data_IF_409402931443
#
_entry.id   IF_409402931443
#
_cell.length_a   1.000
_cell.length_b   1.000
_cell.length_c   1.000
_cell.angle_alpha   90.00
_cell.angle_beta   90.00
_cell.angle_gamma   90.00
#
_symmetry.space_group_name_H-M   'P 1'
#
loop_
_entity.id
_entity.type
_entity.pdbx_description
1 polymer ?
#
# COMPACT_ATOMS: atom_id res chain seq x y z
N UNK A 1 -5.65 16.51 8.76
CA UNK A 1 -4.58 17.36 9.43
C UNK A 1 -3.16 16.42 9.55
N UNK A 2 -1.75 17.60 9.39
CA UNK A 2 -0.81 16.78 9.13
C UNK A 2 -0.03 17.26 10.29
N UNK A 3 0.98 15.91 10.78
CA UNK A 3 1.94 15.47 11.13
C UNK A 3 2.75 14.48 11.34
N UNK A 4 3.89 15.47 12.38
CA UNK A 4 5.04 14.56 11.67
C UNK A 4 5.13 12.64 12.18
N UNK A 5 5.34 12.11 10.86
CA UNK A 5 5.38 9.99 11.33
C UNK A 5 6.98 9.97 10.94
N UNK A 6 6.99 8.69 11.75
CA UNK A 6 8.16 7.98 11.67
C UNK A 6 8.48 7.59 9.82
N UNK A 7 9.86 7.96 9.53
CA UNK A 7 10.36 7.16 8.11
C UNK A 7 11.46 6.96 8.43
N UNK A 8 11.72 5.33 8.35
CA UNK A 8 13.25 4.67 8.48
C UNK A 8 14.25 5.00 7.76
N UNK A 9 15.08 5.87 6.99
CA UNK A 9 15.05 6.16 5.97
C UNK A 9 16.24 5.21 5.55
N UNK A 10 17.06 4.42 6.44
CA UNK A 10 18.39 3.65 6.85
C UNK A 10 17.33 2.15 5.99
N UNK A 11 16.88 2.03 6.54
CA UNK A 11 15.24 0.86 5.65
C UNK A 11 15.53 0.89 4.48
N UNK A 12 14.83 1.80 4.35
CA UNK A 12 13.93 2.30 3.04
C UNK A 12 15.36 2.58 1.52
N UNK A 13 16.23 2.97 2.01
CA UNK A 13 17.24 2.71 1.43
C UNK A 13 17.16 3.83 0.51
N UNK A 14 16.08 5.15 0.62
CA UNK A 14 16.10 5.99 -0.55
C UNK A 14 16.73 7.61 -0.34
N UNK A 15 16.05 8.53 -1.00
CA UNK A 15 16.98 9.40 -0.53
C UNK A 15 17.18 9.99 0.34
N UNK A 16 17.98 10.64 1.10
CA UNK A 16 18.23 10.93 2.52
C UNK A 16 17.53 12.44 3.16
N UNK A 17 16.68 13.04 2.42
CA UNK A 17 15.91 13.78 2.86
C UNK A 17 14.61 13.02 2.80
N UNK A 18 13.87 11.92 3.22
CA UNK A 18 12.68 11.20 3.01
C UNK A 18 12.35 11.53 4.38
N UNK A 19 10.51 12.24 4.26
CA UNK A 19 10.33 12.71 5.46
C UNK A 19 8.78 11.41 5.48
N UNK A 20 8.81 11.27 6.72
CA UNK A 20 6.96 11.05 7.16
C UNK A 20 5.94 11.73 7.72
N UNK A 21 4.75 11.39 7.00
CA UNK A 21 3.33 12.31 7.66
C UNK A 21 2.48 11.73 7.79
N UNK A 22 1.69 11.71 9.18
CA UNK A 22 0.79 10.84 9.37
C UNK A 22 -0.42 12.04 8.61
N UNK A 23 -1.59 11.65 7.95
CA UNK A 23 -2.33 12.25 7.59
C UNK A 23 -4.03 11.38 7.74
N UNK A 24 -4.98 12.25 8.25
CA UNK A 24 -5.97 11.77 8.25
C UNK A 24 -7.29 11.97 7.38
N UNK A 25 -7.82 10.59 6.97
CA UNK A 25 -8.81 10.94 6.22
C UNK A 25 -10.49 11.67 6.50
N UNK A 26 -11.48 11.71 5.22
CA UNK A 26 -12.48 12.62 5.78
C UNK A 26 -13.45 11.98 7.13
N UNK A 27 -12.82 9.92 7.04
CA UNK A 27 -13.47 9.20 7.70
C UNK A 27 -12.96 9.53 8.86
N UNK A 28 -11.63 9.85 9.63
CA UNK A 28 -11.17 9.51 10.48
C UNK A 28 -9.89 9.16 10.69
N UNK A 29 -10.00 7.37 9.33
CA UNK A 29 -8.62 6.68 9.63
C UNK A 29 -7.58 7.88 9.42
N UNK A 30 -6.68 7.26 10.36
CA UNK A 30 -5.06 7.75 9.95
C UNK A 30 -4.13 7.43 8.93
N UNK A 31 -3.80 7.87 8.22
CA UNK A 31 -2.83 6.90 6.94
C UNK A 31 -1.44 7.56 7.56
N UNK A 32 -0.25 6.59 7.02
CA UNK A 32 0.92 7.48 6.81
C UNK A 32 1.35 7.90 4.83
N UNK A 33 2.14 8.60 5.07
CA UNK A 33 2.61 9.00 3.60
C UNK A 33 4.43 9.03 3.92
N UNK A 34 5.02 8.40 3.09
CA UNK A 34 6.52 8.94 2.89
C UNK A 34 6.81 9.97 1.58
N UNK A 35 7.45 10.85 1.91
CA UNK A 35 7.78 11.81 1.04
C UNK A 35 8.98 12.18 1.18
N UNK A 36 10.04 12.35 -0.50
CA UNK A 36 10.69 12.34 -1.04
C UNK A 36 10.67 13.52 -2.31
N UNK A 37 11.26 15.16 -1.60
CA UNK A 37 10.42 16.27 -2.10
C UNK A 37 11.92 16.97 -2.54
N UNK A 38 12.32 16.58 -3.72
CA UNK A 38 14.02 17.24 -4.07
C UNK A 38 13.92 16.91 -5.74
N UNK A 39 12.76 16.45 -6.36
CA UNK A 39 12.45 16.55 -7.96
C UNK A 39 11.74 17.55 -8.31
N UNK A 40 12.32 18.99 -9.04
CA UNK A 40 11.54 19.63 -9.81
C UNK A 40 10.32 19.85 -11.54
N UNK A 41 10.58 18.36 -11.58
CA UNK A 41 9.98 17.99 -13.01
C UNK A 41 8.49 18.03 -12.51
N UNK A 42 8.03 17.24 -11.42
CA UNK A 42 6.91 16.91 -11.09
C UNK A 42 7.11 15.65 -9.60
N UNK A 43 5.75 15.77 -9.10
CA UNK A 43 5.51 14.64 -8.25
C UNK A 43 5.06 12.99 -8.76
N UNK A 44 5.61 12.06 -8.12
CA UNK A 44 4.86 10.50 -8.52
C UNK A 44 4.29 10.19 -7.46
N UNK A 45 3.32 10.25 -7.55
CA UNK A 45 2.11 9.29 -6.17
C UNK A 45 2.51 7.74 -6.72
N UNK A 46 2.99 6.80 -5.31
CA UNK A 46 3.12 5.71 -5.41
C UNK A 46 2.38 5.31 -4.70
N UNK A 47 1.27 4.30 -5.09
CA UNK A 47 0.72 3.26 -4.68
C UNK A 47 0.99 1.89 -4.90
N UNK A 48 0.84 1.73 -3.34
CA UNK A 48 1.63 0.44 -2.90
C UNK A 48 0.69 -1.03 -3.29
N UNK A 49 1.18 -2.48 -3.45
CA UNK A 49 0.20 -3.54 -3.20
C UNK A 49 -0.39 -3.60 -1.66
N UNK A 50 -0.86 -4.45 -1.56
CA UNK A 50 -0.84 -5.36 -0.38
C UNK A 50 -0.01 -5.82 0.27
N UNK A 51 -0.05 -5.75 1.82
CA UNK A 51 1.18 -6.01 2.81
C UNK A 51 2.53 -5.26 2.05
N UNK A 52 2.28 -3.80 1.75
CA UNK A 52 3.42 -3.29 1.24
C UNK A 52 3.31 -2.01 2.18
N UNK A 53 4.45 -1.19 2.36
CA UNK A 53 4.73 0.32 3.25
C UNK A 53 5.86 0.40 2.87
N UNK A 54 5.82 2.01 3.07
CA UNK A 54 6.17 3.21 2.57
C UNK A 54 8.00 2.70 2.36
N UNK A 55 8.67 2.28 3.39
CA UNK A 55 9.82 2.07 2.98
C UNK A 55 10.43 0.95 1.91
N UNK A 56 9.33 -0.25 1.45
CA UNK A 56 10.24 -0.25 0.48
C UNK A 56 9.73 0.38 -0.98
N UNK A 57 9.53 1.44 -1.41
CA UNK A 57 9.50 1.97 -2.48
C UNK A 57 10.51 3.21 -2.37
N UNK A 58 11.78 3.19 -1.30
CA UNK A 58 12.56 4.17 -1.13
C UNK A 58 13.51 3.86 -2.09
N UNK A 59 14.45 2.64 -2.99
CA UNK A 59 14.65 2.60 -4.13
C UNK A 59 14.35 2.75 -5.79
N UNK A 60 12.83 2.80 -5.36
CA UNK A 60 11.85 3.41 -6.50
C UNK A 60 12.07 5.13 -6.51
N UNK A 61 12.03 5.72 -5.35
CA UNK A 61 12.14 6.92 -4.86
C UNK A 61 13.08 7.82 -5.21
N UNK A 62 14.49 7.02 -4.63
CA UNK A 62 15.96 7.38 -5.42
C UNK A 62 16.40 7.28 -7.16
N UNK A 63 15.54 6.32 -7.17
CA UNK A 63 15.70 6.02 -9.25
C UNK A 63 14.54 7.29 -9.54
N UNK A 64 13.39 7.97 -9.43
CA UNK A 64 12.66 8.48 -9.54
C UNK A 64 13.46 10.26 -9.36
N UNK A 65 14.02 10.29 -8.17
CA UNK A 65 14.31 11.55 -8.32
C UNK A 65 15.72 11.35 -9.00
N UNK A 66 16.70 10.39 -9.33
CA UNK A 66 17.83 10.38 -10.53
C UNK A 66 17.31 11.45 -11.80
N UNK A 67 15.97 11.00 -12.14
CA UNK A 67 15.55 11.58 -13.16
C UNK A 67 14.75 12.72 -12.71
N UNK A 68 14.66 13.79 -11.98
CA UNK A 68 14.13 14.80 -11.42
C UNK A 68 12.81 14.61 -11.01
N UNK A 69 12.34 13.97 -10.52
CA UNK A 69 10.84 13.62 -9.95
C UNK A 69 10.74 13.61 -8.35
N UNK A 70 10.08 14.13 -7.93
CA UNK A 70 10.01 13.60 -6.49
C UNK A 70 8.91 12.89 -6.49
N UNK A 71 8.77 11.90 -5.15
CA UNK A 71 8.08 11.11 -5.30
C UNK A 71 7.10 11.10 -3.76
N UNK A 72 5.79 10.16 -3.91
CA UNK A 72 5.07 10.28 -2.14
C UNK A 72 4.45 8.72 -2.27
N UNK A 73 4.82 8.07 -1.62
CA UNK A 73 4.26 6.70 -1.32
C UNK A 73 3.20 6.78 0.23
N UNK A 74 2.57 5.77 0.00
CA UNK A 74 1.45 5.46 1.27
C UNK A 74 1.16 4.00 1.80
N UNK A 75 1.36 4.38 2.98
CA UNK A 75 0.95 3.38 3.43
C UNK A 75 -0.75 3.31 3.83
N UNK A 76 -1.64 2.44 3.00
CA UNK A 76 -2.67 2.57 2.98
C UNK A 76 -3.38 1.93 4.12
N UNK A 77 -5.03 1.99 4.53
CA UNK A 77 -5.66 1.96 5.85
C UNK A 77 -5.17 0.31 6.18
N UNK A 78 -5.27 -0.04 7.13
CA UNK A 78 -4.61 -1.38 7.83
C UNK A 78 -3.55 -1.84 6.96
N UNK A 79 -2.60 -1.28 6.54
CA UNK A 79 -1.72 -1.89 6.18
C UNK A 79 -0.16 -0.59 7.10
N UNK A 80 0.68 -1.60 6.49
CA UNK A 80 2.15 -0.72 7.00
C UNK A 80 2.31 0.12 8.69
N UNK A 81 2.25 1.72 9.04
CA UNK A 81 2.00 1.92 10.24
C UNK A 81 0.97 2.37 9.97
N UNK A 82 -0.11 2.74 8.97
CA UNK A 82 -1.29 3.07 9.25
C UNK A 82 -2.18 2.65 10.40
N UNK A 83 -3.73 3.12 10.57
CA UNK A 83 -4.51 3.06 11.47
C UNK A 83 -5.01 1.15 11.03
N UNK A 84 -5.14 0.17 11.95
CA UNK A 84 -5.38 -0.62 12.24
C UNK A 84 -6.76 -0.70 12.50
N UNK A 85 -7.56 -1.61 11.65
CA UNK A 85 -9.15 -1.20 11.74
C UNK A 85 -9.93 -2.71 13.27
N UNK A 86 -8.83 -3.48 12.74
CA UNK A 86 -9.24 -4.96 14.04
C UNK A 86 -8.05 -4.61 14.99
N UNK A 87 -8.33 -4.97 16.06
CA UNK A 87 -8.00 -5.73 16.98
C UNK A 87 -6.32 -6.50 16.70
N UNK A 88 -6.61 -7.34 16.11
CA UNK A 88 -5.39 -8.49 15.56
C UNK A 88 -5.06 -7.23 14.31
N UNK A 89 -3.49 -6.56 14.50
CA UNK A 89 -2.66 -6.08 13.54
C UNK A 89 -2.81 -7.09 12.23
N UNK A 90 -2.72 -7.90 12.55
CA UNK A 90 -1.90 -8.91 11.85
C UNK A 90 -3.12 -9.19 10.49
N UNK A 91 -4.48 -9.00 10.95
CA UNK A 91 -5.53 -8.79 10.11
C UNK A 91 -5.30 -7.66 9.05
N UNK A 92 -5.46 -7.58 7.90
CA UNK A 92 -5.48 -7.10 6.84
C UNK A 92 -6.91 -6.90 6.20
N UNK A 93 -7.56 -5.64 6.65
CA UNK A 93 -8.98 -5.33 7.23
C UNK A 93 -9.30 -4.23 6.53
N UNK A 94 -10.22 -3.57 5.71
CA UNK A 94 -11.02 -2.57 5.11
C UNK A 94 -12.76 -2.42 5.13
N UNK A 95 -13.45 -2.05 5.89
CA UNK A 95 -14.51 -2.02 5.76
C UNK A 95 -15.37 -2.06 4.23
N UNK A 96 -14.96 -1.12 3.21
CA UNK A 96 -15.46 -1.33 1.95
C UNK A 96 -14.22 -1.33 1.21
N UNK A 97 -13.69 -1.90 0.02
CA UNK A 97 -12.75 -1.30 -0.60
C UNK A 97 -12.75 0.14 -0.94
N UNK A 98 -14.12 0.45 -1.43
CA UNK A 98 -13.78 1.68 -1.97
C UNK A 98 -13.82 2.89 -0.80
N UNK A 99 -13.34 2.75 0.41
CA UNK A 99 -12.74 3.60 1.19
C UNK A 99 -11.62 3.92 1.31
N UNK A 100 -10.65 3.38 0.44
CA UNK A 100 -9.06 3.62 0.18
C UNK A 100 -9.36 4.55 -0.63
N UNK A 101 -10.64 5.42 -1.42
CA UNK A 101 -10.54 6.69 -2.37
C UNK A 101 -10.07 7.40 -1.24
N UNK A 102 -10.74 7.44 0.08
CA UNK A 102 -10.81 8.27 1.34
C UNK A 102 -9.24 8.66 1.49
N UNK A 103 -8.57 7.40 1.59
CA UNK A 103 -6.71 7.59 1.53
C UNK A 103 -6.27 8.45 0.13
N UNK A 104 -6.68 8.01 -1.06
CA UNK A 104 -5.97 8.86 -1.68
C UNK A 104 -6.59 9.99 -2.24
N UNK A 105 -7.63 10.78 -1.72
CA UNK A 105 -7.94 11.98 -1.45
C UNK A 105 -7.01 12.84 -0.46
N UNK A 106 -6.84 12.00 0.73
CA UNK A 106 -6.44 12.30 2.24
C UNK A 106 -4.65 12.67 1.54
N UNK A 107 -3.90 11.87 0.65
CA UNK A 107 -2.85 12.31 0.22
C UNK A 107 -2.22 13.24 -1.00
N UNK A 108 -3.58 13.34 -1.67
CA UNK A 108 -3.34 14.22 -2.19
C UNK A 108 -3.80 15.96 -2.03
N UNK A 109 -4.63 15.83 -0.75
CA UNK A 109 -4.42 17.06 0.16
C UNK A 109 -3.07 17.35 0.65
N UNK A 110 -2.79 16.38 1.22
CA UNK A 110 -1.62 16.53 1.79
C UNK A 110 0.25 16.98 0.89
N UNK A 111 -0.57 16.05 -0.41
CA UNK A 111 0.84 17.16 -1.58
C UNK A 111 0.36 18.09 -1.71
N UNK A 112 -0.83 18.51 -1.88
CA UNK A 112 -0.98 20.10 -2.34
C UNK A 112 -0.26 20.95 -1.14
N UNK A 113 -0.41 20.17 0.49
CA UNK A 113 -0.69 21.16 1.48
C UNK A 113 0.98 20.99 1.69
N UNK A 114 1.84 19.88 1.22
CA UNK A 114 3.20 19.95 1.46
C UNK A 114 4.26 20.76 0.37
N UNK A 115 3.17 21.16 -0.67
CA UNK A 115 3.44 22.08 -1.78
C UNK A 115 4.40 21.28 -2.84
N UNK A 116 4.13 19.93 -2.75
CA UNK A 116 4.72 19.25 -3.93
C UNK A 116 4.96 19.45 -5.46
N UNK A 117 5.50 19.44 -5.84
CA UNK A 117 5.58 20.61 -7.12
C UNK A 117 4.68 19.40 -8.32
N UNK A 118 4.06 20.36 -9.31
CA UNK A 118 3.08 19.53 -10.13
C UNK A 118 4.32 19.47 -11.45
N UNK A 119 3.64 18.71 -12.35
CA UNK A 119 2.19 18.14 -12.87
C UNK A 119 2.15 16.45 -11.85
N UNK A 120 1.41 16.00 -11.13
CA UNK A 120 0.85 15.12 -10.81
C UNK A 120 1.71 13.96 -11.27
N UNK A 121 2.09 12.85 -11.36
CA UNK A 121 2.37 11.23 -11.96
C UNK A 121 1.92 10.32 -11.01
N UNK A 122 1.55 8.92 -11.81
CA UNK A 122 1.16 8.04 -10.63
C UNK A 122 2.34 6.38 -11.24
N UNK A 123 2.26 5.70 -10.38
CA UNK A 123 3.20 4.54 -10.64
C UNK A 123 1.98 3.79 -9.32
N UNK A 124 1.70 2.87 -9.99
CA UNK A 124 0.90 1.90 -8.80
C UNK A 124 0.87 -0.16 -9.32
N UNK A 125 1.32 -0.53 -8.10
CA UNK A 125 1.43 -1.66 -8.39
C UNK A 125 0.46 -3.27 -7.30
N UNK A 126 -0.22 -3.43 -7.92
CA UNK A 126 -0.79 -4.95 -7.70
C UNK A 126 -2.12 -4.76 -6.79
N UNK A 127 -2.60 -4.43 -5.80
CA UNK A 127 -3.98 -3.76 -5.51
C UNK A 127 -3.76 -2.14 -5.60
N UNK A 128 -2.82 -1.45 -5.21
CA UNK A 128 -2.46 -0.06 -5.59
C UNK A 128 -3.17 0.35 -6.83
N UNK A 129 -3.04 -0.89 -7.87
CA UNK A 129 -3.61 -0.76 -9.48
C UNK A 129 -5.02 -0.66 -9.56
N UNK A 130 -5.35 -1.29 -8.51
CA UNK A 130 -7.13 -1.54 -8.58
C UNK A 130 -7.68 -0.32 -7.70
N UNK A 131 -6.94 0.14 -6.88
CA UNK A 131 -7.28 1.57 -6.04
C UNK A 131 -7.27 2.82 -7.11
N UNK A 132 -6.17 2.64 -7.92
CA UNK A 132 -6.11 3.81 -8.61
C UNK A 132 -6.44 4.08 -10.14
N UNK A 133 -7.29 2.60 -10.36
CA UNK A 133 -8.32 2.54 -11.39
C UNK A 133 -9.18 2.96 -11.51
N UNK A 134 -9.89 3.36 -10.00
CA UNK A 134 -11.13 3.77 -9.77
C UNK A 134 -10.95 5.36 -9.42
N UNK A 135 -9.53 5.66 -8.58
CA UNK A 135 -9.20 7.34 -8.57
C UNK A 135 -9.05 7.87 -10.15
N UNK A 136 -8.72 6.63 -11.36
CA UNK A 136 -8.85 7.58 -12.58
C UNK A 136 -9.78 8.33 -13.00
N UNK A 137 -10.70 6.70 -13.01
CA UNK A 137 -12.16 7.35 -13.21
C UNK A 137 -13.04 8.34 -12.25
N UNK A 138 -12.52 8.73 -11.15
CA UNK A 138 -13.20 9.80 -10.61
C UNK A 138 -12.11 11.10 -10.93
N UNK A 139 -11.61 10.97 -11.75
CA UNK A 139 -11.05 12.18 -12.23
C UNK A 139 -9.79 12.47 -11.77
N UNK A 140 -8.81 11.58 -10.88
CA UNK A 140 -7.45 12.14 -10.19
C UNK A 140 -6.91 12.75 -11.18
N UNK A 141 -6.52 13.83 -10.56
CA UNK A 141 -5.50 14.75 -10.95
C UNK A 141 -3.65 14.50 -11.06
N UNK A 142 -3.99 13.52 -12.71
CA UNK A 142 -2.36 13.06 -13.05
C UNK A 142 -2.49 12.80 -14.20
N UNK A 143 -1.38 13.56 -14.44
CA UNK A 143 -0.78 13.56 -16.12
C UNK A 143 -0.82 12.52 -16.96
N UNK A 144 0.21 11.31 -16.23
CA UNK A 144 0.02 9.71 -16.81
C UNK A 144 0.19 9.25 -15.78
N UNK A 145 0.47 8.10 -15.87
CA UNK A 145 -0.33 6.91 -14.87
C UNK A 145 0.48 5.73 -15.30
N UNK A 146 1.40 4.99 -14.79
CA UNK A 146 1.57 4.16 -14.79
C UNK A 146 1.51 2.86 -14.10
N UNK A 147 1.31 1.33 -14.36
CA UNK A 147 0.31 -0.37 -13.93
C UNK A 147 1.54 -1.28 -13.50
N UNK A 148 1.69 -1.27 -12.53
CA UNK A 148 2.59 -2.94 -12.60
C UNK A 148 1.78 -3.66 -11.79
N UNK A 149 1.65 -4.91 -12.60
CA UNK A 149 0.65 -6.15 -12.68
C UNK A 149 -0.42 -5.78 -11.71
N UNK A 150 -1.45 -5.35 -11.84
CA UNK A 150 -2.32 -4.23 -11.52
C UNK A 150 -3.07 -5.82 -10.99
N UNK A 151 -4.16 -5.35 -9.95
CA UNK A 151 -4.78 -6.40 -9.55
C UNK A 151 -6.30 -5.89 -10.55
N UNK A 152 -6.60 -6.09 -11.27
CA UNK A 152 -7.66 -5.55 -11.47
C UNK A 152 -8.62 -6.67 -11.75
N UNK A 153 -8.45 -8.27 -11.58
CA UNK A 153 -9.56 -8.97 -10.98
C UNK A 153 -8.25 -10.20 -10.63
N UNK A 154 -9.27 -11.41 -9.71
CA UNK A 154 -8.86 -12.68 -9.11
C UNK A 154 -9.05 -13.51 -10.01
N UNK A 155 -7.98 -14.36 -10.44
CA UNK A 155 -8.21 -15.82 -10.99
C UNK A 155 -8.52 -16.60 -9.93
N UNK A 156 -9.96 -17.29 -9.97
CA UNK A 156 -10.36 -18.14 -9.32
C UNK A 156 -9.96 -19.69 -10.19
N UNK A 157 -9.10 -20.65 -9.60
CA UNK A 157 -9.04 -22.17 -9.99
C UNK A 157 -8.99 -23.26 -8.99
N UNK A 158 -9.83 -23.98 -9.37
CA UNK A 158 -11.26 -24.06 -10.14
C UNK A 158 -12.43 -22.95 -10.19
N UNK A 159 -13.33 -22.74 -11.11
CA UNK A 159 -14.34 -21.78 -11.32
C UNK A 159 -14.86 -21.89 -10.27
N UNK A 160 -15.32 -23.13 -9.42
CA UNK A 160 -16.33 -23.40 -8.18
C UNK A 160 -15.97 -22.32 -7.28
N UNK A 161 -14.55 -22.42 -6.86
CA UNK A 161 -13.87 -21.36 -5.54
C UNK A 161 -14.39 -19.44 -5.92
N UNK A 162 -14.42 -19.41 -6.68
CA UNK A 162 -15.01 -18.15 -7.35
C UNK A 162 -16.46 -17.97 -6.88
N UNK A 163 -17.79 -19.39 -6.78
CA UNK A 163 -18.83 -19.09 -6.95
C UNK A 163 -18.96 -19.21 -5.13
N UNK A 164 -17.73 -19.98 -4.14
CA UNK A 164 -17.63 -20.23 -2.82
C UNK A 164 -17.31 -18.87 -2.51
N UNK A 165 -15.83 -18.74 -2.88
CA UNK A 165 -15.76 -17.07 -2.01
C UNK A 165 -16.96 -16.11 -2.22
N UNK A 166 -17.60 -15.72 -3.25
CA UNK A 166 -19.17 -15.01 -3.67
C UNK A 166 -19.92 -15.35 -2.09
N UNK A 167 -20.32 -16.68 -1.89
CA UNK A 167 -21.27 -17.57 -0.89
C UNK A 167 -20.94 -17.12 0.24
N UNK A 168 -19.37 -17.19 0.69
CA UNK A 168 -19.00 -16.71 1.96
C UNK A 168 -19.20 -15.28 2.49
N UNK A 169 -18.32 -14.70 1.15
CA UNK A 169 -18.86 -13.04 1.67
C UNK A 169 -20.19 -12.36 1.77
N UNK A 170 -20.70 -13.18 0.80
CA UNK A 170 -22.31 -12.93 1.06
C UNK A 170 -22.86 -13.03 2.46
N UNK A 171 -22.84 -13.89 3.23
CA UNK A 171 -23.13 -14.74 3.96
C UNK A 171 -22.38 -14.50 4.96
N UNK A 172 -21.18 -14.08 5.15
CA UNK A 172 -20.37 -13.30 6.29
C UNK A 172 -20.76 -12.67 7.28
N UNK A 173 -21.44 -11.07 6.04
CA UNK A 173 -22.09 -10.22 6.99
C UNK A 173 -23.42 -9.85 8.07
N UNK A 174 -23.79 -10.84 7.56
CA UNK A 174 -25.31 -11.64 8.64
C UNK A 174 -25.09 -12.05 9.99
N UNK A 175 -23.78 -12.71 9.74
CA UNK A 175 -23.30 -13.66 10.55
C UNK A 175 -22.35 -13.05 11.52
N UNK A 176 -22.04 -11.38 11.30
CA UNK A 176 -20.92 -11.29 11.73
C UNK A 176 -19.70 -11.27 11.58
N UNK A 177 -19.22 -12.26 10.77
CA UNK A 177 -18.24 -12.99 10.24
C UNK A 177 -17.10 -12.37 9.61
N UNK A 178 -17.77 -10.93 8.88
CA UNK A 178 -16.99 -10.34 7.95
C UNK A 178 -15.40 -9.57 8.43
N UNK A 179 -15.04 -9.48 9.66
CA UNK A 179 -14.62 -9.21 10.64
C UNK A 179 -13.38 -10.61 10.85
N UNK A 180 -13.98 -11.77 10.69
CA UNK A 180 -12.92 -13.04 10.82
C UNK A 180 -12.08 -13.16 10.00
N UNK A 181 -10.89 -14.00 9.88
CA UNK A 181 -9.79 -14.16 8.76
C UNK A 181 -10.54 -15.44 8.05
N UNK A 182 -10.12 -14.74 6.87
CA UNK A 182 -10.84 -15.60 5.71
C UNK A 182 -9.77 -16.92 5.64
N UNK A 183 -10.92 -17.87 5.54
CA UNK A 183 -10.28 -19.45 6.07
C UNK A 183 -9.37 -19.78 4.39
N UNK A 184 -8.56 -20.95 4.91
CA UNK A 184 -6.73 -20.63 4.43
C UNK A 184 -6.10 -19.56 4.40
N UNK A 185 -6.20 -18.72 4.95
CA UNK A 185 -5.21 -17.14 5.03
C UNK A 185 -4.22 -17.63 6.08
N UNK A 186 -2.78 -17.32 6.10
CA UNK A 186 -1.73 -17.43 6.94
C UNK A 186 -2.12 -16.39 7.77
N UNK A 187 -1.94 -16.68 9.29
CA UNK A 187 -1.85 -15.64 10.45
C UNK A 187 -0.59 -14.47 10.35
N UNK A 188 0.52 -15.53 9.82
CA UNK A 188 2.08 -14.89 9.67
C UNK A 188 2.04 -13.88 8.20
N UNK A 189 3.03 -13.06 8.17
CA UNK A 189 3.50 -12.42 6.84
C UNK A 189 4.13 -13.34 5.82
N UNK A 190 3.73 -14.13 4.82
CA UNK A 190 4.07 -14.43 3.92
C UNK A 190 5.29 -14.73 3.63
N UNK A 191 6.31 -13.71 3.60
CA UNK A 191 7.71 -13.31 3.34
C UNK A 191 8.44 -13.74 4.57
N UNK A 192 8.02 -13.82 5.73
CA UNK A 192 8.78 -14.30 6.91
C UNK A 192 8.84 -16.03 7.07
N UNK A 193 7.41 -16.54 6.01
CA UNK A 193 7.24 -17.78 6.31
C UNK A 193 7.96 -18.79 5.22
N UNK A 194 8.05 -17.81 4.01
CA UNK A 194 8.03 -18.72 2.79
C UNK A 194 9.36 -19.29 2.05
N UNK A 195 10.08 -19.99 2.03
CA UNK A 195 11.44 -19.98 1.17
C UNK A 195 11.78 -19.41 -0.12
N UNK A 196 13.06 -18.28 -0.54
CA UNK A 196 12.97 -17.93 -1.55
C UNK A 196 12.64 -18.87 -3.01
N UNK A 197 12.81 -20.13 -2.86
CA UNK A 197 13.05 -21.07 -3.86
C UNK A 197 11.57 -21.15 -4.38
N UNK A 198 10.93 -21.37 -3.31
CA UNK A 198 9.23 -21.39 -3.90
C UNK A 198 8.09 -20.02 -3.94
N UNK A 199 8.56 -18.77 -3.57
CA UNK A 199 8.39 -17.68 -3.24
C UNK A 199 7.63 -17.01 -4.64
N UNK A 200 6.31 -16.39 -4.48
CA UNK A 200 5.72 -16.01 -5.91
C UNK A 200 5.95 -14.28 -5.99
N UNK A 201 6.58 -13.55 -4.86
CA UNK A 201 6.25 -12.34 -5.03
C UNK A 201 7.52 -11.80 -5.91
N UNK A 202 8.53 -12.35 -6.04
CA UNK A 202 9.78 -11.99 -6.71
C UNK A 202 10.94 -12.85 -7.14
N UNK A 203 11.67 -12.69 -8.12
CA UNK A 203 12.22 -13.24 -8.93
C UNK A 203 13.79 -13.00 -8.25
N UNK A 204 13.84 -11.58 -7.64
CA UNK A 204 15.04 -11.03 -7.14
C UNK A 204 15.10 -11.54 -5.50
N UNK A 205 16.47 -12.45 -5.74
CA UNK A 205 17.08 -12.93 -4.02
C UNK A 205 17.34 -11.59 -3.30
N UNK A 206 17.94 -10.23 -3.94
CA UNK A 206 17.90 -9.56 -2.65
C UNK A 206 17.42 -8.79 -2.10
N UNK A 207 16.20 -7.93 -3.65
CA UNK A 207 14.44 -8.04 -2.87
C UNK A 207 13.85 -8.74 -2.02
N UNK A 208 13.83 -10.12 -2.21
CA UNK A 208 13.02 -11.07 -1.14
C UNK A 208 13.66 -10.62 0.27
N UNK A 209 15.18 -10.80 0.62
CA UNK A 209 15.70 -10.58 1.56
C UNK A 209 15.97 -9.58 1.96
N UNK A 210 15.79 -8.32 1.80
CA UNK A 210 15.48 -7.11 2.14
C UNK A 210 14.03 -6.80 2.60
N UNK A 211 13.08 -7.52 1.95
CA UNK A 211 11.86 -7.20 2.44
C UNK A 211 11.64 -8.10 3.81
N UNK A 212 12.23 -9.34 4.01
CA UNK A 212 12.38 -10.06 5.26
C UNK A 212 12.86 -9.24 6.52
N UNK A 213 14.54 -9.00 5.87
CA UNK A 213 15.17 -8.07 6.53
C UNK A 213 14.38 -6.77 7.07
N UNK A 214 13.39 -6.22 6.58
CA UNK A 214 12.40 -5.06 6.96
C UNK A 214 11.41 -5.33 7.89
N UNK A 215 10.92 -6.82 7.82
CA UNK A 215 9.82 -7.42 8.62
C UNK A 215 10.47 -7.88 10.16
N UNK A 216 11.64 -8.54 10.26
CA UNK A 216 12.25 -8.59 11.22
C UNK A 216 12.71 -7.35 11.87
N UNK A 217 13.32 -5.99 11.01
CA UNK A 217 13.27 -4.52 12.09
C UNK A 217 12.04 -4.14 12.31
N UNK A 218 10.86 -4.20 11.77
CA UNK A 218 9.92 -3.40 12.31
C UNK A 218 9.12 -4.50 12.13
N UNK A 219 8.65 -5.20 13.11
CA UNK A 219 7.35 -6.00 13.32
C UNK A 219 6.05 -5.51 12.76
N UNK A 220 6.29 -4.45 13.19
CA UNK A 220 4.75 -3.57 12.95
C UNK A 220 3.97 -3.67 11.36
N UNK A 221 4.92 -3.75 10.29
CA UNK A 221 4.41 -3.87 8.68
C UNK A 221 4.10 -5.22 8.77
N UNK A 222 4.17 -5.88 9.46
CA UNK A 222 3.85 -7.37 9.10
C UNK A 222 2.13 -7.42 8.95
N UNK A 223 1.81 -8.10 7.87
CA UNK A 223 0.66 -8.25 7.80
C UNK A 223 0.21 -9.90 7.16
N UNK A 224 -0.94 -10.42 8.15
CA UNK A 224 -1.46 -11.85 7.43
C UNK A 224 -2.09 -11.70 6.43
N UNK A 225 -2.84 -12.96 6.30
CA UNK A 225 -4.16 -12.85 5.59
C UNK A 225 -5.41 -11.69 5.72
N UNK A 226 -6.04 -12.04 4.90
CA UNK A 226 -7.28 -11.15 4.90
C UNK A 226 -8.41 -11.22 5.73
N UNK A 227 -9.07 -10.33 6.34
CA UNK A 227 -10.55 -10.87 6.62
C UNK A 227 -11.38 -11.15 5.61
#
# INVERSE_FOLDING_TARGET
>A
MLSPAPLYNDLAVGPTNGTGHWVTGQDGVRIRIGVWNSGAKGTVLIFPGRTEYIEKYGGAARELLRHGYSSVAVDWRGQGLADRLQLDRNIGHVINFTDYQYDVQAMLRAADTLGLHKPYYLVAHSMGGCIALRALMQKMPVQASSFSAPMWGIAFHPPVKRVMAWGLSTLAHPFALSETRAPGTSITAYVTTEPFATNSLTCDAPMFAQMKAHLEAVPDWALGGPS
#
